data_IF_900410713235
#
_entry.id   IF_900410713235
#
_cell.length_a   1.000
_cell.length_b   1.000
_cell.length_c   1.000
_cell.angle_alpha   90.00
_cell.angle_beta   90.00
_cell.angle_gamma   90.00
#
_symmetry.space_group_name_H-M   'P 1'
#
loop_
_entity.id
_entity.type
_entity.pdbx_description
1 polymer ?
#
# COMPACT_ATOMS: atom_id res chain seq x y z
N UNK A 1 10.17 -75.29 -8.25
CA UNK A 1 10.90 -74.87 -7.08
C UNK A 1 10.68 -73.25 -6.82
N UNK A 2 9.67 -72.57 -6.61
CA UNK A 2 9.37 -71.65 -6.38
C UNK A 2 9.84 -70.79 -5.39
N UNK A 3 10.31 -69.21 -5.70
CA UNK A 3 11.20 -68.58 -5.13
C UNK A 3 9.78 -67.69 -3.87
N UNK A 4 10.46 -67.38 -2.98
CA UNK A 4 9.46 -66.67 -2.19
C UNK A 4 10.03 -66.30 -1.00
N UNK A 5 10.61 -64.63 -1.48
CA UNK A 5 11.46 -64.16 -0.11
C UNK A 5 10.60 -62.58 0.03
N UNK A 6 10.32 -62.96 1.31
CA UNK A 6 9.64 -61.64 2.03
C UNK A 6 10.33 -60.64 2.05
N UNK A 7 10.01 -59.41 1.19
CA UNK A 7 10.46 -57.81 1.92
C UNK A 7 9.46 -56.97 2.00
N UNK A 8 9.92 -56.76 3.68
CA UNK A 8 9.01 -56.33 4.41
C UNK A 8 9.12 -54.70 4.11
N UNK A 9 7.75 -54.12 4.34
CA UNK A 9 7.18 -52.73 3.68
C UNK A 9 7.28 -52.18 5.10
N UNK A 10 8.44 -50.98 4.85
CA UNK A 10 8.57 -50.01 6.40
C UNK A 10 7.46 -49.21 5.98
N UNK A 11 6.36 -49.57 6.61
CA UNK A 11 5.16 -48.03 6.65
C UNK A 11 5.80 -47.18 7.92
N UNK A 12 6.56 -46.03 7.10
CA UNK A 12 6.40 -44.95 7.73
C UNK A 12 5.32 -44.18 7.87
N UNK A 13 4.83 -44.08 9.61
CA UNK A 13 3.72 -43.39 9.75
C UNK A 13 3.41 -41.71 9.66
N UNK A 14 2.59 -41.62 9.00
CA UNK A 14 2.56 -39.76 8.29
C UNK A 14 2.07 -39.55 9.88
N UNK A 15 3.20 -38.76 10.51
CA UNK A 15 2.70 -37.69 11.75
C UNK A 15 1.47 -37.12 11.16
N UNK A 16 0.06 -37.43 11.98
CA UNK A 16 -1.30 -36.80 12.02
C UNK A 16 -0.54 -35.12 12.59
N UNK A 17 -1.20 -34.37 11.65
CA UNK A 17 -1.29 -33.11 12.27
C UNK A 17 -2.49 -32.80 13.10
N UNK A 18 -1.91 -32.83 14.39
CA UNK A 18 -2.79 -32.14 15.57
C UNK A 18 -3.47 -30.92 15.36
N UNK A 19 -4.72 -31.10 15.78
CA UNK A 19 -5.84 -30.41 15.32
C UNK A 19 -5.44 -29.35 16.61
N UNK A 20 -5.24 -28.38 17.18
CA UNK A 20 -5.25 -27.25 18.53
C UNK A 20 -6.28 -27.05 18.54
N UNK A 21 -7.00 -26.40 19.76
CA UNK A 21 -8.56 -25.71 19.70
C UNK A 21 -8.02 -24.69 20.96
N UNK A 22 -8.29 -23.52 20.40
CA UNK A 22 -7.95 -22.82 21.47
C UNK A 22 -9.10 -21.85 21.53
N UNK A 23 -9.22 -21.14 22.75
CA UNK A 23 -10.30 -20.11 23.46
C UNK A 23 -9.90 -18.67 23.24
N UNK A 24 -10.56 -17.72 23.07
CA UNK A 24 -10.16 -16.13 23.40
C UNK A 24 -11.91 -15.93 23.82
N UNK A 25 -11.78 -14.96 24.96
CA UNK A 25 -12.97 -14.59 25.87
C UNK A 25 -12.95 -13.00 25.76
N UNK A 26 -13.52 -12.30 24.99
CA UNK A 26 -13.85 -10.67 24.80
C UNK A 26 -14.70 -10.44 26.51
N UNK A 27 -13.76 -9.20 27.17
CA UNK A 27 -14.47 -8.70 28.49
C UNK A 27 -15.51 -7.91 28.26
N UNK A 28 -16.07 -7.11 26.90
CA UNK A 28 -16.72 -6.06 26.87
C UNK A 28 -17.82 -6.89 25.64
N UNK A 29 -18.78 -7.18 25.78
CA UNK A 29 -19.85 -7.72 24.57
C UNK A 29 -19.98 -7.04 23.43
N UNK A 30 -20.68 -5.79 23.90
CA UNK A 30 -20.50 -5.02 22.68
C UNK A 30 -19.38 -4.79 21.88
N UNK A 31 -18.24 -4.82 22.46
CA UNK A 31 -17.05 -4.50 21.24
C UNK A 31 -16.57 -5.74 20.59
N UNK A 32 -17.23 -6.57 21.35
CA UNK A 32 -17.32 -8.08 20.61
C UNK A 32 -17.71 -8.05 19.25
N UNK A 33 -19.23 -7.61 19.62
CA UNK A 33 -19.96 -7.88 18.79
C UNK A 33 -19.81 -6.90 17.53
N UNK A 34 -18.88 -5.81 17.89
CA UNK A 34 -18.45 -5.09 16.56
C UNK A 34 -17.63 -5.48 16.08
N UNK A 35 -16.75 -6.20 17.03
CA UNK A 35 -15.38 -6.89 16.08
C UNK A 35 -15.90 -7.81 15.10
N UNK A 36 -17.21 -8.94 15.53
CA UNK A 36 -17.85 -10.17 14.65
C UNK A 36 -18.67 -9.63 13.16
N UNK A 37 -18.96 -8.41 13.60
CA UNK A 37 -19.27 -7.83 12.09
C UNK A 37 -20.88 -8.14 12.04
N UNK A 38 -21.32 -7.48 10.92
CA UNK A 38 -22.93 -7.94 10.71
C UNK A 38 -22.93 -9.53 10.10
N UNK A 39 -23.56 -10.41 10.72
CA UNK A 39 -23.65 -12.05 10.57
C UNK A 39 -22.48 -12.69 10.66
N UNK A 40 -21.76 -12.14 11.86
CA UNK A 40 -20.08 -13.09 11.96
C UNK A 40 -19.40 -12.65 10.85
N UNK A 41 -19.56 -11.94 10.15
CA UNK A 41 -18.65 -12.05 8.52
C UNK A 41 -17.05 -11.52 8.80
N UNK A 42 -16.89 -10.74 10.18
CA UNK A 42 -15.97 -10.69 9.69
C UNK A 42 -14.48 -12.18 10.53
N UNK A 43 -15.64 -12.65 11.28
CA UNK A 43 -15.06 -14.30 11.74
C UNK A 43 -15.05 -15.06 10.42
N UNK A 44 -15.52 -15.23 9.70
CA UNK A 44 -16.08 -16.08 8.55
C UNK A 44 -14.63 -15.35 7.21
N UNK A 45 -14.20 -14.30 7.59
CA UNK A 45 -13.47 -13.59 6.79
C UNK A 45 -12.04 -13.90 7.38
N UNK A 46 -11.75 -13.84 8.65
CA UNK A 46 -10.51 -14.27 9.60
C UNK A 46 -10.32 -16.02 9.13
N UNK A 47 -11.61 -16.94 9.39
CA UNK A 47 -11.55 -18.22 9.04
C UNK A 47 -11.11 -18.70 7.71
N UNK A 48 -11.13 -17.64 6.62
CA UNK A 48 -10.78 -17.81 5.44
C UNK A 48 -9.23 -17.49 4.95
N UNK A 49 -8.98 -16.45 5.88
CA UNK A 49 -7.76 -16.45 5.82
C UNK A 49 -6.47 -16.61 6.09
N UNK A 50 -7.13 -17.40 7.29
CA UNK A 50 -6.14 -18.06 8.24
C UNK A 50 -5.92 -20.04 7.95
N UNK A 51 -7.38 -20.01 7.53
CA UNK A 51 -7.51 -21.43 7.42
C UNK A 51 -7.74 -22.50 8.76
N UNK A 52 -8.35 -21.41 9.59
CA UNK A 52 -8.73 -22.25 10.86
C UNK A 52 -10.79 -21.99 10.88
N UNK A 53 -10.39 -22.84 11.70
CA UNK A 53 -12.23 -22.34 12.04
C UNK A 53 -12.43 -21.57 13.21
N UNK A 54 -13.32 -20.88 12.99
CA UNK A 54 -13.90 -19.59 14.11
C UNK A 54 -15.16 -20.24 14.14
N UNK A 55 -15.53 -20.00 15.39
CA UNK A 55 -17.15 -20.17 15.95
C UNK A 55 -17.15 -19.15 17.04
N UNK A 56 -18.43 -18.18 17.53
CA UNK A 56 -18.73 -17.32 18.60
C UNK A 56 -19.53 -17.96 19.38
N UNK A 57 -19.66 -17.44 20.56
CA UNK A 57 -20.88 -17.68 21.67
C UNK A 57 -20.53 -16.86 22.46
N UNK A 58 -21.65 -15.97 22.08
CA UNK A 58 -21.65 -14.28 23.32
C UNK A 58 -20.13 -13.88 23.21
N UNK A 59 -19.54 -13.25 24.26
CA UNK A 59 -18.30 -12.83 24.34
C UNK A 59 -16.60 -14.13 24.05
N UNK A 60 -17.38 -15.49 23.77
CA UNK A 60 -16.00 -16.54 23.51
C UNK A 60 -16.08 -16.47 22.16
N UNK A 61 -15.15 -16.62 21.59
CA UNK A 61 -14.55 -17.20 20.49
C UNK A 61 -13.82 -18.63 20.53
N UNK A 62 -14.07 -19.29 19.67
CA UNK A 62 -13.29 -20.56 19.67
C UNK A 62 -12.88 -20.70 18.07
N UNK A 63 -11.58 -21.68 18.52
CA UNK A 63 -11.03 -21.19 17.36
C UNK A 63 -9.75 -23.16 17.39
N UNK A 64 -10.31 -23.60 16.03
CA UNK A 64 -9.51 -24.98 15.97
C UNK A 64 -8.93 -24.85 14.67
N UNK A 65 -7.54 -25.46 14.38
CA UNK A 65 -6.80 -25.61 13.34
C UNK A 65 -5.59 -26.09 13.24
N UNK A 66 -4.78 -25.96 12.44
CA UNK A 66 -2.99 -25.86 12.62
C UNK A 66 -2.77 -25.13 13.97
N UNK A 67 -1.93 -25.15 15.43
CA UNK A 67 -1.31 -24.52 15.81
C UNK A 67 -0.98 -22.92 15.58
N UNK A 68 0.05 -23.06 14.55
CA UNK A 68 0.51 -21.95 14.72
C UNK A 68 -0.38 -21.05 13.75
N UNK A 69 -1.27 -20.96 12.62
CA UNK A 69 -2.69 -20.73 12.28
C UNK A 69 -3.06 -20.33 13.45
N UNK A 70 -3.56 -20.80 14.64
CA UNK A 70 -4.91 -21.06 15.57
C UNK A 70 -4.38 -19.59 16.80
N UNK A 71 -2.73 -19.80 16.97
CA UNK A 71 -2.19 -18.65 17.28
C UNK A 71 -2.57 -17.28 16.51
N UNK A 72 -1.74 -17.67 15.01
CA UNK A 72 -1.77 -16.11 14.09
C UNK A 72 -3.49 -15.76 14.70
N UNK A 73 -4.95 -16.57 14.09
CA UNK A 73 -6.03 -16.04 14.19
C UNK A 73 -6.51 -15.69 15.83
N UNK A 74 -5.83 -16.19 17.13
CA UNK A 74 -6.03 -15.69 17.86
C UNK A 74 -5.37 -13.98 18.41
N UNK A 75 -3.69 -13.88 17.73
CA UNK A 75 -3.75 -12.77 17.79
C UNK A 75 -4.01 -11.82 17.19
N UNK A 76 -4.32 -11.73 16.36
CA UNK A 76 -5.54 -10.87 14.91
C UNK A 76 -6.84 -10.24 15.76
N UNK A 77 -7.56 -11.97 16.23
CA UNK A 77 -8.60 -10.73 17.21
C UNK A 77 -8.24 -9.98 18.27
N UNK A 78 -7.25 -10.48 19.09
CA UNK A 78 -7.00 -9.77 20.30
C UNK A 78 -6.52 -8.42 19.66
N UNK A 79 -5.77 -8.27 18.88
CA UNK A 79 -5.01 -7.16 18.15
C UNK A 79 -6.63 -5.95 18.06
N UNK A 80 -7.53 -6.74 17.04
CA UNK A 80 -8.62 -5.71 16.56
C UNK A 80 -9.18 -5.86 18.04
N UNK A 81 -9.63 -6.44 18.74
CA UNK A 81 -10.30 -6.18 19.54
C UNK A 81 -9.74 -4.81 20.53
N UNK A 82 -8.50 -5.09 21.15
CA UNK A 82 -7.42 -3.83 21.94
C UNK A 82 -7.64 -2.41 20.78
N UNK A 83 -7.98 -2.47 19.89
CA UNK A 83 -7.96 -1.37 18.54
C UNK A 83 -9.32 -0.65 18.80
N UNK A 84 -10.50 -1.53 18.96
CA UNK A 84 -11.98 -0.63 18.86
C UNK A 84 -11.93 -0.27 20.49
N UNK A 85 -11.62 -1.08 21.79
CA UNK A 85 -11.78 -0.74 23.14
C UNK A 85 -10.90 0.20 23.18
N UNK A 86 -9.60 0.64 22.36
CA UNK A 86 -8.67 1.56 22.92
C UNK A 86 -9.07 3.10 21.77
N UNK A 87 -10.50 2.74 21.38
CA UNK A 87 -10.75 3.91 20.05
C UNK A 87 -10.01 4.15 18.83
N UNK A 88 -9.15 3.11 18.67
CA UNK A 88 -7.97 3.59 17.92
C UNK A 88 -9.25 3.42 16.18
N UNK A 89 -10.12 2.47 16.06
CA UNK A 89 -10.94 2.29 15.05
C UNK A 89 -12.44 1.95 15.55
N UNK A 90 -13.37 2.77 14.81
CA UNK A 90 -15.15 2.68 15.24
C UNK A 90 -15.32 1.47 14.76
N UNK A 91 -15.08 0.84 13.64
CA UNK A 91 -14.81 -0.35 13.37
C UNK A 91 -14.37 -1.46 12.75
N UNK A 92 -15.02 -2.35 13.06
CA UNK A 92 -14.31 -3.54 11.52
C UNK A 92 -14.73 -3.86 10.56
N UNK A 93 -13.91 -3.81 9.23
CA UNK A 93 -14.42 -4.35 8.23
C UNK A 93 -13.84 -5.43 7.91
N UNK A 94 -14.15 -6.33 6.66
CA UNK A 94 -13.16 -7.37 5.97
C UNK A 94 -12.05 -6.84 5.91
N UNK A 95 -11.81 -5.82 4.95
CA UNK A 95 -10.95 -5.04 4.97
C UNK A 95 -9.48 -4.96 6.00
N UNK A 96 -10.04 -4.31 7.03
CA UNK A 96 -9.18 -4.64 8.39
C UNK A 96 -9.07 -5.61 8.92
N UNK A 97 -9.46 -6.51 9.09
CA UNK A 97 -9.53 -8.02 8.85
C UNK A 97 -8.25 -8.45 8.07
N UNK A 98 -8.11 -8.34 6.87
CA UNK A 98 -7.14 -8.81 6.03
C UNK A 98 -6.11 -8.20 5.62
N UNK A 99 -6.26 -6.49 6.73
CA UNK A 99 -5.05 -6.00 7.28
C UNK A 99 -4.43 -6.53 8.38
N UNK A 100 -4.98 -7.07 9.24
CA UNK A 100 -4.39 -7.33 10.27
C UNK A 100 -4.08 -8.75 10.36
N UNK A 101 -4.54 -9.56 8.90
CA UNK A 101 -3.89 -11.33 8.94
C UNK A 101 -2.77 -11.09 8.06
N UNK A 102 -2.51 -10.13 7.51
CA UNK A 102 -1.58 -9.99 6.86
C UNK A 102 -0.31 -9.15 7.54
N UNK A 103 -0.68 -8.59 8.92
CA UNK A 103 0.73 -8.02 9.79
C UNK A 103 0.80 -9.06 10.73
N UNK A 104 0.53 -10.10 10.48
CA UNK A 104 0.37 -11.26 11.83
C UNK A 104 1.05 -11.87 11.40
N UNK A 105 1.38 -12.34 9.78
CA UNK A 105 2.60 -12.99 8.98
C UNK A 105 3.82 -13.15 9.58
N UNK A 106 4.37 -14.31 10.23
CA UNK A 106 5.86 -13.80 10.37
C UNK A 106 6.86 -13.97 9.00
N UNK A 107 7.78 -13.23 9.06
CA UNK A 107 9.10 -12.74 7.91
C UNK A 107 9.34 -14.28 7.76
N UNK A 108 9.28 -15.13 6.12
CA UNK A 108 10.29 -15.64 5.83
C UNK A 108 10.96 -15.04 5.14
N UNK A 109 11.15 -13.99 4.36
CA UNK A 109 11.83 -13.56 3.61
C UNK A 109 11.93 -11.62 3.46
N UNK A 110 12.06 -10.88 4.43
CA UNK A 110 13.01 -9.66 4.60
C UNK A 110 14.33 -9.20 4.78
N UNK A 111 15.39 -9.08 3.90
CA UNK A 111 16.67 -9.19 4.05
C UNK A 111 17.12 -7.61 4.45
N UNK A 112 15.88 -6.93 4.78
CA UNK A 112 16.30 -5.25 4.88
C UNK A 112 15.72 -4.54 6.15
N UNK A 113 15.38 -5.39 7.17
CA UNK A 113 14.37 -4.65 8.49
C UNK A 113 15.11 -5.59 9.86
N UNK A 114 16.00 -5.19 10.37
CA UNK A 114 16.49 -5.96 11.77
C UNK A 114 15.83 -4.91 12.81
N UNK A 115 14.43 -4.74 13.27
CA UNK A 115 14.15 -4.55 14.52
C UNK A 115 12.45 -4.92 14.21
N UNK A 116 11.67 -5.86 14.60
CA UNK A 116 10.70 -5.92 15.08
C UNK A 116 10.34 -5.28 16.67
N UNK A 117 9.86 -3.77 16.84
CA UNK A 117 9.44 -3.48 18.21
C UNK A 117 7.85 -3.30 17.18
N UNK A 118 7.04 -3.22 17.92
CA UNK A 118 5.72 -3.20 18.20
C UNK A 118 5.08 -2.87 16.88
N UNK A 119 4.20 -3.79 15.79
CA UNK A 119 3.91 -4.12 14.72
C UNK A 119 2.72 -3.74 14.42
N UNK A 120 2.00 -3.35 15.82
CA UNK A 120 0.89 -2.63 16.01
C UNK A 120 1.15 -1.27 17.02
N UNK A 121 1.88 -0.13 16.32
CA UNK A 121 1.97 0.54 17.11
C UNK A 121 0.89 1.59 17.98
N UNK A 122 1.29 1.97 18.44
CA UNK A 122 0.01 2.52 19.17
C UNK A 122 -0.77 3.84 18.71
N UNK A 123 -1.50 4.92 19.60
CA UNK A 123 -1.91 6.07 18.72
C UNK A 123 -1.18 7.00 17.98
N UNK A 124 0.13 6.77 17.81
CA UNK A 124 1.12 8.04 17.08
C UNK A 124 0.79 7.27 15.41
N UNK A 125 0.57 6.24 15.52
CA UNK A 125 0.34 5.96 14.08
C UNK A 125 -1.35 5.66 13.08
N UNK A 126 -2.17 6.37 14.14
CA UNK A 126 -3.52 6.32 13.30
C UNK A 126 -3.49 7.83 12.81
N UNK A 127 -3.08 7.86 11.84
CA UNK A 127 -3.75 9.37 11.16
C UNK A 127 -5.26 9.40 11.50
N UNK A 128 -5.13 11.08 12.30
CA UNK A 128 -6.54 11.90 12.28
C UNK A 128 -6.93 12.61 11.11
N UNK A 129 -8.03 12.33 10.85
CA UNK A 129 -8.47 13.47 9.99
C UNK A 129 -9.79 13.80 10.93
N UNK A 130 -10.41 14.74 9.96
CA UNK A 130 -11.76 15.42 10.35
C UNK A 130 -12.62 14.60 10.17
N UNK A 131 -12.50 13.38 8.96
CA UNK A 131 -13.70 12.65 8.55
C UNK A 131 -13.60 11.26 8.98
N UNK A 132 -12.17 10.61 9.40
CA UNK A 132 -11.97 9.54 9.48
C UNK A 132 -10.44 9.20 9.97
N UNK A 133 -10.64 7.76 11.18
CA UNK A 133 -9.06 7.46 11.25
C UNK A 133 -9.02 6.75 10.26
N UNK A 134 -7.67 6.88 9.82
CA UNK A 134 -6.73 6.60 8.47
C UNK A 134 -5.92 5.45 9.55
N UNK A 135 -5.62 3.90 9.56
CA UNK A 135 -4.27 3.31 9.99
C UNK A 135 -3.69 2.75 8.63
N UNK A 136 -2.24 2.31 9.07
CA UNK A 136 -1.95 1.72 8.06
C UNK A 136 -2.22 -0.10 7.74
N UNK A 137 -2.68 -0.79 7.02
CA UNK A 137 -2.91 -2.22 6.81
C UNK A 137 -1.91 -3.36 6.01
N UNK A 138 -0.40 -2.66 6.20
CA UNK A 138 0.26 -3.52 5.96
C UNK A 138 1.72 -2.88 6.57
N UNK A 139 3.06 -3.67 7.00
CA UNK A 139 3.90 -3.58 7.64
C UNK A 139 4.41 -2.49 6.84
N UNK A 140 4.65 -2.40 6.06
CA UNK A 140 5.39 -1.68 5.48
C UNK A 140 4.52 0.15 4.84
N UNK A 141 3.58 -0.51 4.63
CA UNK A 141 2.65 1.14 5.00
C UNK A 141 2.93 1.82 7.02
N UNK A 142 2.89 1.03 7.70
CA UNK A 142 3.43 1.40 9.24
C UNK A 142 4.84 2.43 9.07
N UNK A 143 5.54 1.66 8.68
CA UNK A 143 7.14 1.82 7.91
C UNK A 143 7.38 3.48 7.72
N UNK A 144 6.04 3.19 6.45
CA UNK A 144 6.09 4.02 5.78
C UNK A 144 5.20 5.63 6.60
N UNK A 145 4.60 5.43 7.39
CA UNK A 145 4.22 6.75 8.23
C UNK A 145 4.97 6.69 9.78
N UNK A 146 5.71 5.89 9.56
CA UNK A 146 6.90 6.19 10.68
C UNK A 146 8.12 6.93 9.92
N UNK A 147 8.52 6.63 9.08
CA UNK A 147 9.67 7.44 8.24
C UNK A 147 9.22 8.87 8.02
N UNK A 148 7.61 8.57 7.91
CA UNK A 148 7.08 9.92 7.46
C UNK A 148 6.99 11.02 8.73
N UNK A 149 7.03 10.68 9.40
CA UNK A 149 7.43 11.24 11.32
C UNK A 149 8.52 11.39 11.56
N UNK A 150 9.72 10.69 11.52
CA UNK A 150 10.80 10.51 11.97
C UNK A 150 12.13 11.57 10.31
N UNK A 151 11.58 11.16 9.47
CA UNK A 151 12.33 12.05 8.83
C UNK A 151 12.04 13.35 7.82
N UNK A 152 13.20 14.09 7.26
CA UNK A 152 12.52 15.66 6.29
C UNK A 152 12.00 15.24 5.31
N UNK A 153 12.70 13.92 4.71
CA UNK A 153 12.54 13.54 3.23
C UNK A 153 12.00 12.16 3.21
N UNK A 154 10.67 11.70 2.44
CA UNK A 154 10.68 9.98 2.29
C UNK A 154 10.11 9.97 0.99
N UNK A 155 10.92 8.94 0.41
CA UNK A 155 10.48 8.19 -0.82
C UNK A 155 9.43 7.27 -0.59
N UNK A 156 8.29 7.25 -1.18
CA UNK A 156 7.49 6.22 -1.17
C UNK A 156 7.97 5.39 -2.45
N UNK A 157 7.90 4.02 -2.96
CA UNK A 157 8.41 3.57 -4.20
C UNK A 157 7.40 2.48 -4.34
N UNK A 158 6.86 2.50 -5.40
CA UNK A 158 5.93 0.87 -5.65
C UNK A 158 4.92 0.98 -6.59
N UNK A 159 3.93 -0.47 -6.67
CA UNK A 159 2.78 -0.58 -7.29
C UNK A 159 1.81 0.45 -7.01
N UNK A 160 0.73 1.02 -8.15
CA UNK A 160 -0.94 1.58 -7.90
C UNK A 160 -1.28 1.02 -6.68
N UNK A 161 -2.03 1.13 -6.11
CA UNK A 161 -3.04 0.59 -5.18
C UNK A 161 -2.00 0.37 -3.76
N UNK A 162 -0.73 0.96 -3.30
CA UNK A 162 -0.15 0.40 -1.95
C UNK A 162 -0.89 1.57 -1.21
N UNK A 163 -1.16 2.56 -1.73
CA UNK A 163 -1.34 3.84 -0.42
C UNK A 163 -0.18 5.17 -0.33
N UNK A 164 0.45 4.70 -1.16
CA UNK A 164 1.98 5.57 -1.19
C UNK A 164 1.55 7.26 -0.67
N UNK A 165 0.35 7.28 -1.81
CA UNK A 165 0.27 8.79 -1.96
C UNK A 165 -1.26 9.18 -1.31
N UNK A 166 -2.35 8.42 -0.99
CA UNK A 166 -2.98 8.44 -0.47
C UNK A 166 -2.73 8.75 1.47
N UNK A 167 -1.58 8.08 2.25
CA UNK A 167 -1.43 7.89 3.02
C UNK A 167 -0.27 9.17 3.30
N UNK A 168 0.41 9.57 2.26
CA UNK A 168 0.84 11.11 2.81
C UNK A 168 0.26 12.07 2.62
N UNK A 169 -0.95 11.95 1.86
CA UNK A 169 -1.48 12.75 2.30
C UNK A 169 -2.63 13.19 3.46
N UNK A 170 -2.72 11.99 3.96
CA UNK A 170 -3.68 11.59 5.45
C UNK A 170 -2.68 12.40 6.54
N UNK A 171 -1.16 11.84 6.28
CA UNK A 171 -0.07 12.44 7.28
C UNK A 171 -0.19 14.12 6.69
N UNK A 172 -0.16 14.58 5.47
CA UNK A 172 -0.25 16.04 5.40
C UNK A 172 -1.55 17.02 6.15
N UNK A 173 -2.60 16.31 6.21
CA UNK A 173 -3.73 16.91 6.39
C UNK A 173 -3.31 16.49 7.86
N UNK A 174 -3.21 15.45 8.98
CA UNK A 174 -2.81 15.57 9.96
C UNK A 174 -2.07 16.54 10.53
N UNK A 175 -0.84 16.63 10.07
CA UNK A 175 -0.01 17.54 10.34
C UNK A 175 -0.61 19.04 10.53
N UNK A 176 -1.63 19.46 9.76
CA UNK A 176 -1.60 20.69 9.55
C UNK A 176 -2.99 20.88 10.41
N UNK A 177 -3.82 20.01 11.17
CA UNK A 177 -4.61 19.58 11.63
C UNK A 177 -4.13 20.40 13.34
N UNK A 178 -3.00 19.51 13.63
CA UNK A 178 -2.16 19.80 14.74
C UNK A 178 -0.97 21.09 14.69
N UNK A 179 -1.02 21.46 13.89
CA UNK A 179 -0.48 22.25 13.93
C UNK A 179 1.34 22.67 13.57
N UNK A 180 1.78 21.22 12.98
CA UNK A 180 3.04 20.99 12.60
C UNK A 180 3.76 21.79 11.86
N UNK A 181 2.55 21.77 10.67
CA UNK A 181 2.98 22.81 9.78
C UNK A 181 1.71 24.07 9.50
N UNK A 182 1.75 24.70 9.05
CA UNK A 182 1.01 25.89 8.79
C UNK A 182 0.34 25.51 6.74
N UNK A 183 0.69 24.89 6.12
CA UNK A 183 0.55 25.01 5.00
C UNK A 183 0.58 22.97 4.12
N UNK A 184 -0.15 22.77 3.47
CA UNK A 184 -0.14 21.85 2.41
C UNK A 184 0.60 22.25 1.02
N UNK A 185 1.65 21.57 0.25
CA UNK A 185 1.57 21.41 -0.90
C UNK A 185 1.49 20.40 -1.75
N UNK A 186 0.58 20.07 -2.42
CA UNK A 186 0.69 18.92 -3.19
C UNK A 186 0.73 19.24 -4.99
N UNK A 187 1.76 18.48 -5.04
CA UNK A 187 2.54 18.52 -6.48
C UNK A 187 2.40 17.18 -7.98
N UNK A 188 2.22 17.30 -8.99
CA UNK A 188 2.07 16.13 -9.82
C UNK A 188 3.00 16.76 -11.07
N UNK A 189 3.92 16.36 -11.94
CA UNK A 189 4.44 16.32 -13.03
C UNK A 189 3.74 16.49 -14.12
N UNK A 190 3.37 17.25 -14.75
CA UNK A 190 2.33 17.22 -16.24
C UNK A 190 2.98 16.36 -16.83
N UNK A 191 2.62 15.26 -17.20
CA UNK A 191 3.32 14.44 -18.23
C UNK A 191 2.36 14.06 -19.56
N UNK A 192 2.37 14.64 -20.85
CA UNK A 192 1.21 13.66 -21.43
C UNK A 192 1.20 12.53 -21.76
N UNK A 193 0.62 11.30 -21.24
CA UNK A 193 0.58 10.43 -20.82
C UNK A 193 -0.70 10.12 -22.15
N UNK A 194 -0.55 9.72 -23.29
CA UNK A 194 -1.51 9.37 -24.38
C UNK A 194 -2.10 11.12 -25.32
N UNK A 195 -2.45 11.58 -24.45
CA UNK A 195 -3.17 12.64 -25.19
C UNK A 195 -2.30 14.21 -24.88
N UNK A 196 -2.03 14.69 -26.22
CA UNK A 196 -1.24 16.15 -25.99
C UNK A 196 -1.96 16.91 -24.94
N UNK A 197 -1.69 17.67 -24.40
CA UNK A 197 -2.33 18.60 -23.54
C UNK A 197 -2.67 19.96 -23.68
N UNK A 198 -2.20 20.25 -25.05
CA UNK A 198 -2.43 20.59 -26.12
C UNK A 198 -4.24 21.07 -26.61
N UNK A 199 -5.00 19.58 -26.42
CA UNK A 199 -5.87 19.37 -27.23
C UNK A 199 -7.47 19.57 -25.94
N UNK A 200 -7.43 19.86 -24.93
CA UNK A 200 -8.02 20.23 -23.89
C UNK A 200 -8.72 21.59 -24.11
N UNK A 201 -10.08 22.03 -24.29
CA UNK A 201 -10.63 23.08 -24.37
C UNK A 201 -10.40 23.66 -22.73
N UNK A 202 -9.89 25.02 -22.82
CA UNK A 202 -10.16 25.96 -21.34
C UNK A 202 -8.75 26.44 -21.25
N UNK A 203 -8.82 27.54 -20.02
CA UNK A 203 -7.29 27.31 -19.30
C UNK A 203 -6.41 26.75 -19.19
N UNK A 204 -5.30 27.42 -18.90
CA UNK A 204 -4.34 26.06 -18.73
C UNK A 204 -4.24 25.51 -17.35
N UNK A 205 -5.38 25.76 -16.22
CA UNK A 205 -5.51 25.26 -15.27
C UNK A 205 -6.70 24.21 -15.43
N UNK A 206 -7.74 24.69 -16.31
CA UNK A 206 -9.00 23.22 -17.13
C UNK A 206 -8.04 22.15 -17.70
N UNK A 207 -6.93 22.69 -18.03
CA UNK A 207 -6.08 21.13 -18.53
C UNK A 207 -5.22 20.18 -17.97
N UNK A 208 -5.17 21.03 -16.91
CA UNK A 208 -4.38 20.62 -15.98
C UNK A 208 -4.64 19.43 -14.82
N UNK A 209 -5.90 20.13 -14.41
CA UNK A 209 -6.67 19.81 -13.27
C UNK A 209 -7.43 18.38 -13.20
N UNK A 210 -7.35 17.73 -14.78
CA UNK A 210 -7.47 15.93 -14.71
C UNK A 210 -6.49 15.17 -14.21
N UNK A 211 -5.24 15.81 -14.04
CA UNK A 211 -3.99 14.83 -14.01
C UNK A 211 -4.15 15.03 -11.96
N UNK A 212 -4.55 16.58 -11.48
CA UNK A 212 -4.42 16.47 -10.24
C UNK A 212 -5.19 16.16 -9.74
N UNK A 213 -6.73 15.34 -10.09
CA UNK A 213 -8.36 15.20 -9.94
C UNK A 213 -7.65 14.16 -8.23
N UNK A 214 -6.84 12.58 -8.73
CA UNK A 214 -6.17 12.08 -7.75
C UNK A 214 -5.99 12.32 -6.16
N UNK A 215 -5.17 13.99 -6.25
CA UNK A 215 -5.42 14.66 -5.14
C UNK A 215 -6.24 15.44 -4.12
N UNK A 216 -6.91 15.47 -5.44
CA UNK A 216 -8.39 16.35 -4.69
C UNK A 216 -9.37 15.38 -3.92
N UNK A 217 -9.42 14.19 -4.82
CA UNK A 217 -10.31 12.98 -4.17
C UNK A 217 -9.65 12.75 -2.91
N UNK A 218 -8.13 12.27 -2.59
CA UNK A 218 -7.44 12.21 -1.23
C UNK A 218 -7.63 13.29 -0.12
N UNK A 219 -7.93 14.78 -0.89
CA UNK A 219 -8.03 15.42 -0.15
C UNK A 219 -9.59 15.58 0.82
N UNK A 220 -10.73 15.33 -0.58
CA UNK A 220 -11.99 14.87 0.05
C UNK A 220 -12.36 13.32 0.73
N UNK A 221 -11.26 12.96 1.34
CA UNK A 221 -11.29 11.82 2.14
C UNK A 221 -11.06 12.02 3.09
N UNK A 222 -10.27 12.94 3.15
CA UNK A 222 -9.69 13.38 4.79
C UNK A 222 -9.76 14.22 5.50
N UNK A 223 -10.88 15.49 4.45
CA UNK A 223 -11.79 17.00 4.94
C UNK A 223 -12.94 16.66 4.60
N UNK A 224 -13.78 17.63 5.22
CA UNK A 224 -14.90 18.00 4.53
C UNK A 224 -14.71 18.92 3.50
N UNK A 225 -16.10 18.65 2.43
CA UNK A 225 -15.75 19.40 1.48
C UNK A 225 -15.54 21.39 1.40
N UNK A 226 -15.95 21.91 2.38
CA UNK A 226 -16.97 22.96 2.90
C UNK A 226 -15.04 23.22 3.24
N UNK A 227 -14.33 22.59 3.85
CA UNK A 227 -12.91 22.40 4.33
C UNK A 227 -12.00 22.95 3.77
N UNK A 228 -12.07 21.89 2.52
CA UNK A 228 -11.26 21.69 1.57
C UNK A 228 -10.84 22.53 0.23
N UNK A 229 -12.14 23.48 0.29
CA UNK A 229 -12.05 24.38 -0.45
C UNK A 229 -11.58 25.66 0.37
N UNK A 230 -12.83 25.89 1.61
CA UNK A 230 -12.06 27.42 2.48
C UNK A 230 -10.43 27.36 2.88
N UNK A 231 -9.73 26.00 2.47
CA UNK A 231 -8.27 26.07 2.96
C UNK A 231 -7.59 26.34 1.74
N UNK A 232 -8.25 25.70 0.64
CA UNK A 232 -7.57 25.94 -1.01
C UNK A 232 -7.59 27.15 -1.01
N UNK A 233 -8.63 28.42 -1.00
CA UNK A 233 -8.91 29.63 -1.23
C UNK A 233 -8.06 30.58 -0.04
N UNK A 234 -7.98 30.23 0.86
CA UNK A 234 -6.91 30.88 2.01
C UNK A 234 -5.48 30.55 1.66
N UNK A 235 -4.95 29.25 0.65
CA UNK A 235 -3.68 29.24 0.82
C UNK A 235 -2.85 28.15 1.37
N UNK A 236 -3.80 27.71 2.52
CA UNK A 236 -3.16 26.57 3.64
C UNK A 236 -2.95 25.18 2.88
N UNK A 237 -4.20 25.03 1.65
CA UNK A 237 -4.12 24.04 1.05
C UNK A 237 -3.52 24.22 0.16
N UNK A 238 -2.26 24.07 -0.71
CA UNK A 238 -1.68 24.37 -2.70
C UNK A 238 -2.11 22.97 -3.50
N UNK A 239 -2.97 22.97 -4.39
CA UNK A 239 -2.83 21.71 -5.27
C UNK A 239 -1.53 22.44 -6.70
N UNK A 240 -0.99 22.03 -7.26
CA UNK A 240 -0.18 22.72 -8.31
C UNK A 240 0.07 21.91 -9.07
N UNK A 241 0.82 22.20 -10.28
CA UNK A 241 1.76 21.32 -11.46
C UNK A 241 3.09 21.93 -10.72
N UNK A 242 3.76 20.27 -11.37
CA UNK A 242 5.90 21.04 -10.69
C UNK A 242 6.18 22.12 -11.21
N UNK A 243 5.72 22.51 -12.42
CA UNK A 243 6.76 23.86 -13.24
C UNK A 243 6.17 24.61 -11.64
N UNK A 244 4.93 25.11 -10.59
CA UNK A 244 5.12 26.23 -10.38
C UNK A 244 5.77 26.38 -8.96
N UNK A 245 6.77 25.22 -8.57
CA UNK A 245 7.50 25.20 -7.61
C UNK A 245 8.91 25.87 -7.75
N UNK A 246 9.02 26.33 -9.32
CA UNK A 246 10.32 27.24 -9.58
C UNK A 246 10.54 28.53 -8.98
N UNK A 247 11.62 28.40 -7.87
CA UNK A 247 12.03 29.72 -7.35
C UNK A 247 11.46 30.04 -6.25
N UNK A 248 10.51 28.64 -5.49
CA UNK A 248 9.83 28.56 -3.99
C UNK A 248 10.88 28.59 -3.31
N UNK A 249 10.59 28.53 -1.93
CA UNK A 249 11.15 27.90 -1.11
C UNK A 249 9.99 27.83 -0.13
N UNK A 250 9.94 26.29 0.32
CA UNK A 250 8.62 25.86 1.22
C UNK A 250 9.10 25.40 2.31
N UNK A 251 8.58 26.48 3.29
CA UNK A 251 9.21 26.76 4.88
C UNK A 251 7.62 26.08 5.42
N UNK A 252 7.88 25.60 6.40
CA UNK A 252 6.33 25.31 7.44
C UNK A 252 5.41 24.81 6.82
N UNK A 253 5.97 23.13 6.02
CA UNK A 253 4.82 22.87 4.75
C UNK A 253 5.17 21.40 4.93
N UNK A 254 3.91 20.75 4.78
CA UNK A 254 3.78 19.79 4.16
C UNK A 254 4.01 19.53 2.43
N UNK A 255 5.13 18.80 1.76
CA UNK A 255 5.31 18.78 0.84
C UNK A 255 5.26 17.63 0.11
N UNK A 256 3.99 17.13 -1.26
CA UNK A 256 4.38 16.16 -1.65
C UNK A 256 4.49 16.02 -3.30
N UNK A 257 5.27 15.16 -3.99
CA UNK A 257 5.16 15.25 -5.46
C UNK A 257 4.71 13.88 -5.31
N UNK A 258 3.60 13.65 -6.41
CA UNK A 258 3.08 12.82 -6.49
C UNK A 258 3.29 12.21 -8.11
N UNK A 259 3.39 10.86 -8.45
CA UNK A 259 4.04 10.59 -9.92
C UNK A 259 5.31 10.81 -9.99
N UNK A 260 6.25 11.01 -9.08
CA UNK A 260 7.94 11.40 -9.02
C UNK A 260 8.48 10.73 -10.25
N UNK A 261 8.22 9.61 -10.62
CA UNK A 261 8.61 8.46 -11.58
C UNK A 261 8.97 9.12 -13.64
N UNK A 262 7.72 10.20 -12.92
CA UNK A 262 7.65 11.02 -14.51
C UNK A 262 8.34 12.34 -14.67
N UNK A 263 8.69 12.26 -13.57
CA UNK A 263 10.11 13.55 -13.39
C UNK A 263 11.60 13.66 -14.22
N UNK A 264 11.88 14.48 -14.83
CA UNK A 264 13.30 14.41 -15.33
C UNK A 264 14.19 14.38 -14.21
N UNK A 265 15.75 14.30 -14.29
CA UNK A 265 17.01 14.74 -12.94
C UNK A 265 16.50 15.92 -12.65
N UNK A 266 16.68 16.78 -13.90
CA UNK A 266 16.34 18.49 -13.73
C UNK A 266 15.42 18.55 -12.77
N UNK A 267 14.13 18.61 -12.94
CA UNK A 267 12.89 18.84 -12.42
C UNK A 267 12.30 17.75 -11.08
N UNK A 268 13.36 17.14 -10.98
CA UNK A 268 13.58 16.34 -9.17
C UNK A 268 14.39 17.24 -8.46
N UNK A 269 15.91 17.58 -9.06
CA UNK A 269 16.87 18.24 -8.48
C UNK A 269 16.14 19.55 -8.02
N UNK A 270 15.69 20.30 -8.88
CA UNK A 270 14.60 21.83 -8.52
C UNK A 270 13.86 21.52 -7.62
N UNK A 271 12.92 20.37 -7.57
CA UNK A 271 12.10 19.94 -6.83
C UNK A 271 12.38 20.14 -5.23
N UNK A 272 13.31 18.85 -5.25
CA UNK A 272 14.59 18.25 -3.68
C UNK A 272 14.60 19.98 -3.52
N UNK A 273 15.60 21.05 -3.67
CA UNK A 273 16.33 21.88 -3.50
C UNK A 273 15.25 23.33 -2.87
N UNK A 274 13.92 23.07 -2.83
CA UNK A 274 12.67 23.34 -2.31
C UNK A 274 12.37 23.57 -1.05
N UNK A 275 12.89 21.99 -0.32
CA UNK A 275 12.67 21.85 0.98
C UNK A 275 13.15 22.89 1.75
N UNK A 276 12.02 23.61 2.76
CA UNK A 276 12.67 24.88 3.65
C UNK A 276 12.60 24.12 5.14
N UNK A 277 12.80 25.55 5.70
CA UNK A 277 12.86 24.60 7.48
C UNK A 277 11.63 24.74 7.91
N UNK A 278 11.61 23.80 8.58
CA UNK A 278 10.56 23.33 9.49
C UNK A 278 9.40 22.41 8.63
N UNK A 279 10.01 22.14 7.29
CA UNK A 279 8.99 21.88 6.55
C UNK A 279 8.85 19.89 6.04
N UNK A 280 8.62 19.42 5.91
CA UNK A 280 8.45 17.56 5.52
C UNK A 280 8.45 17.38 4.13
N UNK A 281 9.06 16.82 3.39
CA UNK A 281 8.96 16.47 1.92
C UNK A 281 8.55 14.97 1.65
N UNK A 282 7.41 14.66 0.89
CA UNK A 282 7.21 13.23 0.48
C UNK A 282 7.49 13.56 -1.17
N UNK A 283 8.21 12.10 -1.44
CA UNK A 283 8.06 12.03 -2.86
C UNK A 283 7.40 10.50 -3.01
N UNK A 284 6.50 10.34 -3.86
CA UNK A 284 5.75 9.16 -4.22
C UNK A 284 5.88 9.03 -5.82
N UNK A 285 6.04 7.49 -6.34
CA UNK A 285 6.39 6.80 -7.63
C UNK A 285 6.26 5.58 -8.04
N UNK A 286 6.30 5.22 -9.19
CA UNK A 286 6.41 3.41 -9.42
C UNK A 286 6.86 3.96 -10.60
N UNK A 287 8.61 3.40 -10.28
CA UNK A 287 9.94 3.27 -11.41
C UNK A 287 8.89 2.19 -13.00
N UNK A 288 8.33 1.35 -12.38
CA UNK A 288 8.20 0.47 -13.32
C UNK A 288 6.55 1.43 -14.58
N UNK A 289 6.00 2.29 -14.26
CA UNK A 289 5.47 3.22 -14.99
C UNK A 289 6.15 4.12 -15.07
N UNK A 290 7.12 4.33 -15.90
CA UNK A 290 7.45 5.62 -16.71
C UNK A 290 7.18 6.28 -17.55
N UNK A 291 6.56 7.19 -18.05
CA UNK A 291 5.89 7.90 -19.24
C UNK A 291 6.57 8.67 -19.71
N UNK A 292 7.78 8.45 -19.64
CA UNK A 292 8.90 9.73 -19.75
C UNK A 292 9.56 9.26 -21.46
N UNK A 293 9.72 10.51 -21.98
CA UNK A 293 9.89 9.84 -23.57
C UNK A 293 11.04 9.14 -23.53
N UNK A 294 11.43 8.19 -24.60
CA UNK A 294 12.20 7.33 -24.80
C UNK A 294 14.11 7.97 -24.52
N UNK A 295 14.78 7.41 -23.55
CA UNK A 295 16.14 7.91 -23.22
C UNK A 295 16.11 8.83 -22.77
N UNK A 296 15.15 9.37 -21.76
CA UNK A 296 15.26 10.20 -20.75
C UNK A 296 15.50 9.38 -19.43
N UNK A 297 16.52 9.81 -18.41
CA UNK A 297 15.98 9.12 -17.27
C UNK A 297 15.48 10.15 -16.39
N UNK A 298 14.91 8.94 -15.74
CA UNK A 298 13.73 8.94 -15.01
C UNK A 298 14.36 10.35 -13.82
N UNK A 299 13.94 11.25 -13.33
CA UNK A 299 14.84 12.21 -11.81
C UNK A 299 14.48 11.48 -10.47
N UNK A 300 13.27 10.34 -10.48
CA UNK A 300 13.03 9.26 -8.93
C UNK A 300 14.02 8.60 -8.97
N UNK A 301 14.48 7.62 -10.15
CA UNK A 301 15.41 7.06 -10.30
C UNK A 301 16.80 7.44 -9.70
N UNK A 302 17.20 8.44 -10.69
CA UNK A 302 18.61 9.31 -10.30
C UNK A 302 18.70 9.84 -8.67
N UNK A 303 17.63 10.75 -7.86
CA UNK A 303 17.47 10.38 -7.06
C UNK A 303 17.79 9.50 -6.18
N UNK A 304 17.32 8.76 -5.80
CA UNK A 304 17.30 7.70 -5.13
C UNK A 304 18.29 6.88 -5.57
N UNK A 305 19.58 6.96 -6.04
CA UNK A 305 20.83 6.44 -6.53
C UNK A 305 21.95 7.88 -5.89
N UNK A 306 21.32 8.95 -6.07
CA UNK A 306 22.50 10.52 -6.12
C UNK A 306 22.24 11.12 -4.23
N UNK A 307 21.35 10.43 -3.73
CA UNK A 307 20.82 10.93 -2.23
C UNK A 307 20.51 9.86 -1.24
N UNK A 308 20.89 8.55 -1.91
CA UNK A 308 20.71 7.35 -0.68
C UNK A 308 21.57 7.84 0.65
N UNK A 309 22.68 8.03 0.52
CA UNK A 309 23.25 8.50 2.04
C UNK A 309 23.08 9.67 2.43
N UNK A 310 22.27 10.50 2.15
CA UNK A 310 21.85 11.54 2.73
C UNK A 310 21.36 11.76 3.89
N UNK A 311 21.36 11.88 5.24
CA UNK A 311 21.22 12.15 6.52
C UNK A 311 19.73 12.30 6.14
N UNK A 312 18.77 12.53 7.34
CA UNK A 312 17.47 13.01 7.08
C UNK A 312 16.63 12.41 5.80
N UNK A 313 16.87 11.04 5.00
CA UNK A 313 16.12 10.71 3.88
C UNK A 313 15.80 9.09 4.06
N UNK A 314 14.85 9.05 3.99
CA UNK A 314 14.17 7.42 4.11
C UNK A 314 13.69 7.07 2.75
N UNK A 315 13.89 6.14 2.51
CA UNK A 315 13.14 4.91 1.46
C UNK A 315 12.51 3.86 1.83
N UNK A 316 11.60 4.09 1.44
CA UNK A 316 9.97 2.99 1.71
C UNK A 316 9.81 2.57 0.20
N UNK A 317 9.75 0.86 -0.10
CA UNK A 317 9.90 -0.35 -1.01
C UNK A 317 8.39 -0.92 -1.29
N UNK A 318 7.20 -0.39 -1.70
CA UNK A 318 6.10 -1.17 -1.38
C UNK A 318 6.37 -1.91 -2.56
N UNK A 319 5.61 -3.20 -2.23
CA UNK A 319 5.01 -4.69 -3.61
C UNK A 319 3.96 -4.58 -3.34
N UNK A 320 3.29 -6.06 -4.23
CA UNK A 320 2.41 -6.31 -4.58
C UNK A 320 1.84 -6.90 -3.53
N UNK A 321 2.21 -7.12 -2.30
CA UNK A 321 1.56 -7.96 -1.57
C UNK A 321 0.97 -6.64 -0.60
N UNK A 322 1.67 -5.59 -0.51
CA UNK A 322 0.51 -3.90 0.20
C UNK A 322 -0.09 -3.83 -0.51
N UNK A 323 -1.04 -4.04 -1.30
CA UNK A 323 -2.00 -3.68 -2.79
C UNK A 323 -2.84 -3.74 -1.53
N UNK A 324 -3.62 -2.66 -1.53
CA UNK A 324 -5.01 -2.68 -0.46
C UNK A 324 -6.10 -2.70 -1.20
N UNK A 325 -6.54 -3.31 -2.52
CA UNK A 325 -7.84 -3.03 -3.28
C UNK A 325 -9.59 -4.02 -2.70
N UNK A 326 -10.38 -3.49 -3.45
CA UNK A 326 -11.48 -4.35 -2.80
C UNK A 326 -11.57 -5.60 -3.69
N UNK A 327 -11.92 -6.42 -2.92
CA UNK A 327 -11.67 -7.87 -3.24
C UNK A 327 -11.88 -8.48 -4.70
N UNK A 328 -13.10 -7.94 -5.08
CA UNK A 328 -13.42 -7.66 -6.61
C UNK A 328 -12.14 -7.60 -7.15
N UNK A 329 -11.95 -6.75 -6.90
CA UNK A 329 -11.02 -5.72 -7.71
C UNK A 329 -9.51 -6.79 -8.23
N UNK A 330 -9.23 -7.44 -6.86
CA UNK A 330 -8.03 -8.09 -7.15
C UNK A 330 -8.66 -9.32 -7.68
N UNK A 331 -9.56 -9.68 -7.66
CA UNK A 331 -10.33 -11.12 -8.67
C UNK A 331 -10.44 -10.61 -10.40
N UNK A 332 -10.68 -9.56 -11.03
CA UNK A 332 -10.47 -8.85 -12.09
C UNK A 332 -9.19 -9.24 -12.36
N UNK A 333 -8.13 -8.36 -12.00
CA UNK A 333 -7.17 -8.03 -12.03
C UNK A 333 -6.45 -9.05 -12.17
N UNK A 334 -6.24 -10.13 -11.25
CA UNK A 334 -6.20 -11.82 -11.51
C UNK A 334 -6.69 -12.25 -13.09
N UNK A 335 -7.69 -12.33 -13.01
CA UNK A 335 -8.29 -12.74 -14.74
C UNK A 335 -7.96 -12.24 -15.54
N UNK A 336 -7.59 -10.58 -15.24
CA UNK A 336 -6.49 -10.12 -17.45
C UNK A 336 -5.20 -10.71 -16.99
N UNK A 337 -4.27 -10.82 -15.89
CA UNK A 337 -3.17 -11.45 -15.52
C UNK A 337 -3.28 -12.83 -16.04
N UNK A 338 -3.61 -13.54 -15.88
CA UNK A 338 -3.82 -14.87 -16.11
C UNK A 338 -4.00 -15.01 -18.11
N UNK A 339 -4.98 -13.80 -18.59
CA UNK A 339 -5.64 -13.94 -19.97
C UNK A 339 -4.30 -13.40 -20.41
N UNK A 340 -3.60 -12.58 -20.20
CA UNK A 340 -2.37 -11.81 -20.77
C UNK A 340 -0.76 -12.89 -20.83
N UNK A 341 -0.96 -13.54 -19.55
CA UNK A 341 0.46 -14.71 -19.66
C UNK A 341 -0.09 -15.80 -20.31
N UNK A 342 -1.60 -16.31 -20.84
CA UNK A 342 -2.18 -17.15 -21.79
C UNK A 342 -1.80 -16.71 -22.94
N UNK A 343 -2.27 -15.44 -23.62
CA UNK A 343 -1.60 -14.83 -25.08
C UNK A 343 -0.61 -14.60 -25.00
N UNK A 344 0.32 -13.95 -24.27
CA UNK A 344 2.00 -14.36 -24.19
C UNK A 344 2.56 -15.55 -24.82
N UNK A 345 1.86 -16.92 -24.00
CA UNK A 345 2.41 -18.32 -24.41
C UNK A 345 2.01 -18.84 -25.60
N UNK A 346 0.28 -18.09 -25.89
CA UNK A 346 0.32 -18.40 -27.61
C UNK A 346 1.22 -17.86 -28.43
N UNK A 347 1.21 -16.53 -28.70
CA UNK A 347 2.20 -15.53 -29.18
C UNK A 347 4.04 -16.44 -29.20
N UNK A 348 4.29 -16.64 -27.98
CA UNK A 348 5.64 -17.53 -28.37
C UNK A 348 5.52 -18.88 -28.67
N UNK A 349 4.88 -20.13 -28.72
CA UNK A 349 4.35 -20.96 -29.22
C UNK A 349 4.21 -20.77 -30.79
N UNK A 350 3.76 -19.73 -31.25
CA UNK A 350 3.20 -19.31 -32.94
C UNK A 350 4.64 -18.89 -33.16
N UNK A 351 5.35 -18.68 -32.71
CA UNK A 351 6.73 -17.88 -33.06
C UNK A 351 7.98 -19.04 -33.19
N UNK A 352 7.67 -19.81 -32.61
CA UNK A 352 8.63 -21.05 -32.34
C UNK A 352 8.46 -22.16 -33.90
N UNK A 353 6.51 -21.99 -34.13
CA UNK A 353 6.53 -22.96 -35.18
C UNK A 353 6.91 -22.29 -36.27
N UNK A 354 6.76 -21.28 -36.33
CA UNK A 354 7.51 -20.04 -37.53
C UNK A 354 8.77 -20.01 -38.28
N UNK A 355 9.52 -20.50 -37.25
CA UNK A 355 10.76 -20.61 -37.21
C UNK A 355 11.28 -21.68 -37.45
N UNK A 356 10.36 -23.23 -36.89
CA UNK A 356 10.99 -24.21 -37.59
C UNK A 356 10.06 -24.80 -38.82
N UNK A 357 9.23 -23.90 -39.71
CA UNK A 357 8.43 -23.81 -40.79
C UNK A 357 9.34 -23.50 -41.70
N UNK A 358 10.84 -22.62 -41.60
CA UNK A 358 11.29 -21.74 -42.68
C UNK A 358 13.36 -22.28 -42.60
N UNK A 359 13.34 -23.48 -41.27
CA UNK A 359 14.53 -23.97 -41.71
C UNK A 359 14.70 -24.75 -42.86
N UNK A 360 13.45 -25.32 -43.50
CA UNK A 360 13.72 -26.94 -44.92
C UNK A 360 13.51 -26.16 -45.44
N UNK A 361 13.64 -25.28 -46.22
CA UNK A 361 13.73 -24.57 -47.65
C UNK A 361 15.09 -24.25 -48.20
N UNK A 362 16.52 -25.03 -47.61
CA UNK A 362 17.54 -23.94 -47.83
C UNK A 362 18.77 -25.40 -48.23
N UNK A 363 18.17 -26.50 -48.86
CA UNK A 363 18.71 -27.42 -49.29
C UNK A 363 18.39 -28.52 -50.32
N UNK A 364 18.23 -27.42 -51.77
CA UNK A 364 18.25 -28.29 -53.03
C UNK A 364 19.24 -27.42 -54.14
#
# INVERSE_FOLDING_TARGET
MTATSAKAKNTAKAKSSTKDTDQIEFADNALAQLLYGPQAENLTRLSEGTGVQVSSRGSVVTLAGQGPKVAQAKKVLGQLYARLRDKEIDHVDVETVDGAIRLSEPDEADPWTGQTKDMFGGSRLTIQTKKRRISPRSKRQKNYVEAMLDHELVFGIGPAGTGKTYLAVAMAVQSLIQGQVDRIVLSRPAVEAGERLGFLPGDLKDKVDPYLRPLYDALHDTLPGDVVIKRMESGEIEVAPLAFMRGRTLAHAFVILDEAQNTTAMQMKMFLTRLGEGSRMVVTGDLTQVDLPDGTKSGLRDALETIADVKGVATIKFDQRDVVRHALVTKIVQAYDAADALRDRLKKGYRGIKEESQGDDRTA
#
